data_IF_558796709681
#
_entry.id   IF_558796709681
#
_cell.length_a   1.000
_cell.length_b   1.000
_cell.length_c   1.000
_cell.angle_alpha   90.00
_cell.angle_beta   90.00
_cell.angle_gamma   90.00
#
_symmetry.space_group_name_H-M   'P 1'
#
loop_
_entity.id
_entity.type
_entity.pdbx_description
1 polymer ?
#
# COMPACT_ATOMS: atom_id res chain seq x y z
N UNK A 1 58.88 -6.54 -69.59
CA UNK A 1 59.81 -6.54 -70.77
C UNK A 1 58.63 -7.59 -71.24
N UNK A 2 57.22 -7.42 -71.90
CA UNK A 2 57.09 -6.86 -73.39
C UNK A 2 57.26 -8.88 -74.16
N UNK A 3 55.82 -8.58 -74.12
CA UNK A 3 55.11 -8.63 -75.60
C UNK A 3 55.89 -9.62 -76.98
N UNK A 4 55.53 -10.06 -77.65
CA UNK A 4 54.32 -11.17 -77.85
C UNK A 4 53.73 -11.36 -79.31
N UNK A 5 52.65 -11.58 -79.34
CA UNK A 5 52.01 -11.42 -80.77
C UNK A 5 52.29 -13.11 -81.74
N UNK A 6 51.34 -13.40 -82.12
CA UNK A 6 50.23 -12.94 -83.36
C UNK A 6 49.74 -14.53 -84.07
N UNK A 7 48.19 -13.34 -84.19
CA UNK A 7 46.94 -14.58 -85.25
C UNK A 7 47.03 -15.62 -85.56
N UNK A 8 45.79 -16.17 -86.46
CA UNK A 8 44.44 -15.43 -87.04
C UNK A 8 43.65 -16.91 -87.28
N UNK A 9 42.31 -16.52 -87.24
CA UNK A 9 41.28 -16.06 -88.64
C UNK A 9 40.08 -16.47 -88.39
N UNK A 10 39.03 -15.84 -88.51
CA UNK A 10 37.56 -15.47 -89.16
C UNK A 10 37.09 -15.90 -88.37
N UNK A 11 35.72 -15.47 -88.29
CA UNK A 11 34.54 -14.74 -88.66
C UNK A 11 33.20 -16.20 -88.78
N UNK A 12 31.94 -16.20 -88.35
CA UNK A 12 30.79 -15.74 -88.39
C UNK A 12 29.96 -15.70 -87.21
N UNK A 13 28.79 -14.61 -87.82
CA UNK A 13 27.87 -14.08 -86.83
C UNK A 13 26.82 -15.64 -86.32
N UNK A 14 26.14 -15.14 -85.27
CA UNK A 14 24.80 -15.06 -84.88
C UNK A 14 24.36 -15.08 -83.39
N UNK A 15 23.49 -14.23 -82.80
CA UNK A 15 22.58 -14.29 -81.83
C UNK A 15 21.75 -15.54 -80.92
N UNK A 16 22.36 -16.35 -80.70
CA UNK A 16 20.73 -16.68 -79.70
C UNK A 16 21.61 -16.61 -77.67
N UNK A 17 21.04 -15.70 -76.98
CA UNK A 17 21.27 -15.84 -75.47
C UNK A 17 19.81 -16.43 -75.10
N UNK A 18 19.77 -17.64 -73.91
CA UNK A 18 18.73 -17.67 -73.02
C UNK A 18 19.77 -17.73 -71.28
N UNK A 19 18.74 -16.77 -71.08
CA UNK A 19 18.41 -16.65 -69.62
C UNK A 19 19.65 -17.10 -68.21
N UNK A 20 20.01 -15.84 -67.78
CA UNK A 20 19.62 -15.70 -66.34
C UNK A 20 18.66 -16.65 -65.27
N UNK A 21 19.36 -17.08 -64.79
CA UNK A 21 18.14 -17.94 -63.06
C UNK A 21 18.02 -16.28 -62.54
N UNK A 22 16.35 -15.72 -62.79
CA UNK A 22 15.88 -15.22 -61.39
C UNK A 22 16.52 -15.71 -60.15
N UNK A 23 16.72 -15.02 -59.67
CA UNK A 23 17.01 -14.73 -58.22
C UNK A 23 15.42 -14.34 -58.01
N UNK A 24 14.63 -15.27 -56.61
CA UNK A 24 13.32 -14.95 -56.00
C UNK A 24 13.61 -13.86 -54.98
N UNK A 25 12.99 -13.27 -55.04
CA UNK A 25 12.94 -11.83 -53.79
C UNK A 25 13.02 -12.73 -52.42
N UNK A 26 13.95 -12.41 -51.22
CA UNK A 26 13.82 -12.63 -50.39
C UNK A 26 12.66 -12.61 -49.10
N UNK A 27 12.43 -11.33 -49.50
CA UNK A 27 10.88 -10.29 -48.65
C UNK A 27 10.18 -11.35 -48.60
N UNK A 28 9.51 -12.57 -49.21
CA UNK A 28 8.42 -13.29 -49.24
C UNK A 28 8.09 -14.33 -48.19
N UNK A 29 9.57 -15.01 -48.13
CA UNK A 29 9.85 -15.86 -47.18
C UNK A 29 9.65 -15.64 -45.94
N UNK A 30 10.52 -14.33 -45.68
CA UNK A 30 10.49 -13.91 -43.77
C UNK A 30 9.10 -13.24 -43.70
N UNK A 31 8.03 -12.96 -44.60
CA UNK A 31 7.13 -12.39 -44.30
C UNK A 31 5.92 -13.35 -43.55
N UNK A 32 5.97 -14.41 -44.53
CA UNK A 32 4.94 -16.27 -44.04
C UNK A 32 5.71 -16.92 -42.80
N UNK A 33 7.20 -16.86 -42.88
CA UNK A 33 7.53 -17.61 -41.56
C UNK A 33 6.84 -16.39 -40.41
N UNK A 34 7.22 -15.10 -40.32
CA UNK A 34 6.42 -14.49 -39.58
C UNK A 34 5.14 -14.35 -39.07
N UNK A 35 4.04 -14.38 -40.10
CA UNK A 35 3.20 -14.65 -40.32
C UNK A 35 2.24 -16.22 -39.38
N UNK A 36 2.75 -17.19 -39.77
CA UNK A 36 2.79 -18.92 -39.45
C UNK A 36 2.93 -18.62 -37.62
N UNK A 37 3.85 -17.79 -37.22
CA UNK A 37 4.25 -17.57 -36.08
C UNK A 37 3.33 -16.53 -35.34
N UNK A 38 2.96 -15.47 -35.94
CA UNK A 38 2.07 -14.59 -35.26
C UNK A 38 -0.02 -15.80 -35.40
N UNK A 39 0.02 -16.46 -36.17
CA UNK A 39 -1.34 -16.75 -36.30
C UNK A 39 -1.58 -18.29 -35.22
N UNK A 40 0.19 -18.55 -34.58
CA UNK A 40 0.02 -19.83 -33.33
C UNK A 40 -0.25 -18.89 -31.75
N UNK A 41 -0.16 -18.08 -31.97
CA UNK A 41 -0.38 -17.31 -30.87
C UNK A 41 0.49 -17.42 -29.76
N UNK A 42 -0.21 -18.12 -28.22
CA UNK A 42 0.40 -18.37 -27.04
C UNK A 42 1.51 -19.50 -27.02
N UNK A 43 0.79 -20.53 -27.95
CA UNK A 43 1.49 -21.88 -27.85
C UNK A 43 2.55 -22.18 -28.84
N UNK A 44 3.26 -21.30 -29.39
CA UNK A 44 4.32 -21.14 -29.79
C UNK A 44 4.31 -22.66 -31.04
N UNK A 45 5.50 -22.35 -32.00
CA UNK A 45 5.51 -23.09 -33.69
C UNK A 45 6.82 -24.04 -33.24
N UNK A 46 6.61 -25.33 -33.29
CA UNK A 46 7.69 -26.10 -33.32
C UNK A 46 8.80 -26.06 -34.72
N UNK A 47 9.49 -26.54 -34.55
CA UNK A 47 10.41 -26.88 -36.28
C UNK A 47 9.48 -27.79 -37.17
N UNK A 48 9.03 -28.97 -36.50
CA UNK A 48 8.10 -29.59 -37.23
C UNK A 48 6.36 -29.07 -37.57
N UNK A 49 5.93 -28.19 -37.09
CA UNK A 49 4.83 -27.17 -37.31
C UNK A 49 5.41 -26.57 -38.45
N UNK A 50 6.71 -25.44 -38.44
CA UNK A 50 7.26 -24.83 -39.46
C UNK A 50 7.68 -25.58 -40.86
N UNK A 51 8.35 -27.03 -40.57
CA UNK A 51 8.35 -27.89 -42.07
C UNK A 51 6.72 -28.07 -42.89
N UNK A 52 5.87 -28.34 -41.67
CA UNK A 52 4.19 -28.55 -42.30
C UNK A 52 3.64 -27.61 -42.55
N UNK A 53 4.46 -26.39 -42.41
CA UNK A 53 3.67 -25.41 -43.08
C UNK A 53 3.73 -24.73 -43.97
N UNK A 54 5.07 -25.02 -44.33
CA UNK A 54 6.34 -24.56 -45.54
C UNK A 54 7.31 -25.17 -45.98
N UNK A 55 6.47 -26.38 -47.02
CA UNK A 55 7.37 -27.20 -47.47
C UNK A 55 8.10 -26.48 -49.01
N UNK A 56 8.16 -25.42 -48.92
CA UNK A 56 8.61 -25.08 -50.18
C UNK A 56 9.92 -24.11 -50.23
N UNK A 57 10.25 -24.34 -48.58
CA UNK A 57 11.80 -23.62 -48.53
C UNK A 57 12.81 -24.90 -47.77
N UNK A 58 13.57 -24.84 -48.56
CA UNK A 58 14.84 -26.04 -48.36
C UNK A 58 15.01 -25.64 -46.66
N UNK A 59 15.90 -26.76 -45.76
CA UNK A 59 16.29 -26.67 -44.28
C UNK A 59 17.44 -25.25 -43.91
N UNK A 60 18.05 -25.30 -44.70
CA UNK A 60 19.16 -24.12 -44.90
C UNK A 60 18.44 -23.23 -45.11
N UNK A 61 17.35 -22.74 -45.80
CA UNK A 61 16.92 -21.62 -46.19
C UNK A 61 16.25 -21.04 -44.96
N UNK A 62 15.20 -22.42 -44.70
CA UNK A 62 14.62 -21.85 -43.53
C UNK A 62 15.28 -21.85 -41.61
N UNK A 63 16.58 -22.15 -41.56
CA UNK A 63 17.55 -22.02 -40.77
C UNK A 63 18.08 -20.79 -40.59
N UNK A 64 18.42 -20.12 -42.11
CA UNK A 64 18.81 -18.56 -42.34
C UNK A 64 17.44 -17.44 -41.80
N UNK A 65 16.18 -18.03 -42.08
CA UNK A 65 15.21 -17.15 -41.89
C UNK A 65 14.87 -17.06 -40.88
N UNK A 66 14.93 -17.93 -39.97
CA UNK A 66 15.06 -17.89 -38.47
C UNK A 66 16.04 -17.03 -37.98
N UNK A 67 17.30 -17.45 -38.11
CA UNK A 67 18.61 -16.90 -37.47
C UNK A 67 18.16 -15.67 -37.40
N UNK A 68 17.64 -15.01 -38.88
CA UNK A 68 17.52 -13.87 -39.09
C UNK A 68 16.82 -12.85 -38.34
N UNK A 69 15.68 -13.53 -38.08
CA UNK A 69 13.94 -13.24 -37.41
C UNK A 69 14.58 -13.11 -36.20
N UNK A 70 15.36 -13.86 -35.30
CA UNK A 70 15.83 -13.86 -34.59
C UNK A 70 16.67 -12.46 -34.00
N UNK A 71 18.02 -12.58 -35.21
CA UNK A 71 18.54 -11.33 -35.04
C UNK A 71 18.01 -10.13 -34.85
N UNK A 72 17.07 -10.18 -35.58
CA UNK A 72 16.04 -9.11 -36.01
C UNK A 72 14.83 -8.67 -34.65
N UNK A 73 14.99 -9.74 -33.60
CA UNK A 73 14.65 -9.79 -32.18
C UNK A 73 13.10 -9.75 -32.81
N UNK A 74 12.23 -10.26 -33.41
CA UNK A 74 11.15 -10.40 -33.81
C UNK A 74 10.16 -12.13 -33.22
N UNK A 75 11.57 -12.88 -33.17
CA UNK A 75 10.96 -13.88 -32.46
C UNK A 75 11.61 -14.46 -31.20
N UNK A 76 11.55 -15.05 -30.49
CA UNK A 76 12.18 -15.38 -29.26
C UNK A 76 11.65 -17.18 -29.19
N UNK A 77 13.38 -17.92 -28.88
CA UNK A 77 12.98 -19.06 -28.67
C UNK A 77 13.00 -19.64 -27.32
N UNK A 78 11.73 -20.25 -26.98
CA UNK A 78 10.82 -21.22 -25.53
C UNK A 78 11.63 -22.28 -25.49
N UNK A 79 12.36 -22.72 -24.65
CA UNK A 79 12.17 -24.45 -24.66
C UNK A 79 11.01 -25.08 -23.21
N UNK A 80 9.85 -25.91 -24.01
CA UNK A 80 8.82 -26.21 -23.02
C UNK A 80 8.85 -27.66 -23.04
N UNK A 81 8.86 -28.36 -22.21
CA UNK A 81 8.81 -29.68 -21.48
C UNK A 81 9.98 -30.48 -22.67
N UNK A 82 11.25 -29.91 -23.23
CA UNK A 82 12.17 -30.67 -24.19
C UNK A 82 12.31 -30.34 -25.34
N UNK A 83 10.74 -29.55 -25.61
CA UNK A 83 10.98 -29.34 -27.57
C UNK A 83 11.14 -27.68 -27.03
N UNK A 84 11.94 -27.47 -28.38
CA UNK A 84 12.16 -25.68 -28.61
C UNK A 84 10.91 -25.69 -29.65
N UNK A 85 10.34 -24.20 -28.65
CA UNK A 85 9.58 -23.46 -30.04
C UNK A 85 9.74 -21.82 -30.20
N UNK A 86 8.98 -21.45 -31.72
CA UNK A 86 9.59 -20.13 -31.81
C UNK A 86 8.20 -19.56 -31.12
N UNK A 87 8.38 -18.48 -30.21
CA UNK A 87 7.37 -17.37 -30.29
C UNK A 87 7.46 -16.17 -30.85
N UNK A 88 6.58 -15.30 -31.55
CA UNK A 88 6.05 -14.29 -31.93
C UNK A 88 6.27 -13.04 -30.63
N UNK A 89 7.65 -12.12 -31.03
CA UNK A 89 7.69 -11.32 -30.00
C UNK A 89 7.01 -10.17 -30.29
N UNK A 90 5.88 -9.65 -30.29
CA UNK A 90 5.50 -8.10 -30.79
C UNK A 90 6.52 -6.96 -31.15
N UNK A 91 6.00 -5.97 -31.90
CA UNK A 91 6.98 -5.04 -32.12
C UNK A 91 6.95 -4.57 -31.04
N UNK A 92 7.70 -4.86 -29.67
CA UNK A 92 8.25 -3.90 -28.37
C UNK A 92 9.43 -3.23 -28.99
N UNK A 93 9.17 -2.46 -29.15
CA UNK A 93 10.27 -1.19 -29.72
C UNK A 93 11.51 -0.82 -28.13
N UNK A 94 11.06 -2.17 -27.59
CA UNK A 94 12.12 -2.33 -26.27
C UNK A 94 13.39 -3.07 -26.29
N UNK A 95 14.16 -1.93 -26.37
CA UNK A 95 15.59 -2.28 -26.14
C UNK A 95 15.89 -2.67 -24.63
N UNK A 96 16.81 -3.34 -23.76
CA UNK A 96 16.65 -3.44 -22.67
C UNK A 96 17.31 -1.98 -22.50
N UNK A 97 16.72 -1.25 -21.37
CA UNK A 97 16.52 0.16 -21.09
C UNK A 97 15.12 0.71 -21.19
N UNK A 98 14.52 0.32 -22.07
CA UNK A 98 13.05 1.31 -21.84
C UNK A 98 12.11 1.32 -20.70
N UNK A 99 11.75 2.36 -20.58
CA UNK A 99 11.64 2.75 -18.92
C UNK A 99 10.29 2.17 -18.78
N UNK A 100 9.50 1.82 -19.96
CA UNK A 100 7.73 1.12 -19.50
C UNK A 100 8.44 -0.53 -18.84
N UNK A 101 9.63 -1.15 -19.21
CA UNK A 101 10.15 -2.50 -18.61
C UNK A 101 9.84 -1.96 -17.01
N UNK A 102 10.71 -1.05 -16.48
CA UNK A 102 11.17 -0.97 -15.23
C UNK A 102 10.45 -0.37 -14.39
N UNK A 103 9.08 0.74 -15.15
CA UNK A 103 7.93 0.63 -14.81
C UNK A 103 7.24 -0.14 -14.30
N UNK A 104 7.15 -1.12 -15.01
CA UNK A 104 6.11 -2.06 -15.20
C UNK A 104 6.63 -2.76 -13.62
N UNK A 105 8.01 -3.10 -13.26
CA UNK A 105 8.61 -3.96 -12.53
C UNK A 105 8.02 -3.38 -11.59
N UNK A 106 8.57 -1.90 -11.09
CA UNK A 106 8.36 -1.09 -9.60
C UNK A 106 6.88 -1.36 -9.56
N UNK A 107 5.58 -1.31 -10.67
CA UNK A 107 4.14 -1.17 -10.55
C UNK A 107 3.79 -2.72 -9.91
N UNK A 108 4.85 -4.19 -10.07
CA UNK A 108 4.42 -5.04 -9.92
C UNK A 108 4.59 -5.23 -8.89
N UNK A 109 5.99 -4.86 -8.10
CA UNK A 109 6.95 -5.00 -6.48
C UNK A 109 5.36 -3.92 -6.09
N UNK A 110 4.46 -2.94 -6.11
CA UNK A 110 4.08 -2.33 -5.71
C UNK A 110 2.53 -2.73 -5.02
N UNK A 111 1.81 -3.32 -6.09
CA UNK A 111 0.90 -4.46 -6.56
C UNK A 111 1.00 -5.48 -5.48
N UNK A 112 2.14 -6.55 -5.50
CA UNK A 112 2.23 -7.54 -4.52
C UNK A 112 2.33 -7.21 -3.15
N UNK A 113 2.55 -6.24 -2.41
CA UNK A 113 3.03 -5.91 -1.47
C UNK A 113 1.46 -5.36 -0.82
N UNK A 114 0.01 -5.00 -1.42
CA UNK A 114 -0.89 -5.07 -1.04
C UNK A 114 -1.13 -4.00 0.00
N UNK A 115 -1.71 -4.31 1.01
CA UNK A 115 -2.71 -3.35 1.55
C UNK A 115 -1.52 -2.80 2.70
N UNK A 116 -0.22 -3.54 3.41
CA UNK A 116 0.58 -3.20 3.53
C UNK A 116 1.79 -1.93 3.14
N UNK A 117 1.47 -1.99 1.54
CA UNK A 117 2.41 -1.09 0.98
C UNK A 117 4.02 -1.58 0.96
N UNK A 118 4.80 -0.79 0.43
CA UNK A 118 6.71 -1.06 0.25
C UNK A 118 7.27 0.32 0.48
N UNK A 119 7.84 0.43 1.29
CA UNK A 119 9.03 1.18 1.48
C UNK A 119 9.80 1.44 0.22
N UNK A 120 9.99 2.69 0.00
CA UNK A 120 10.80 3.01 -1.15
C UNK A 120 12.52 2.35 -0.98
N UNK A 121 12.91 2.26 0.01
CA UNK A 121 14.30 1.50 0.39
C UNK A 121 14.08 0.31 0.03
N UNK A 122 12.89 -0.29 -0.04
CA UNK A 122 12.76 -2.08 -0.13
C UNK A 122 12.46 -2.19 -1.96
N UNK A 123 11.74 -1.12 -2.43
CA UNK A 123 11.37 -0.68 -3.69
C UNK A 123 13.07 -0.58 -4.35
N UNK A 124 13.55 -0.09 -4.08
CA UNK A 124 14.72 0.02 -4.81
C UNK A 124 15.79 -1.13 -4.81
N UNK A 125 15.95 -1.84 -3.20
CA UNK A 125 16.82 -3.23 -3.40
C UNK A 125 16.34 -3.87 -4.35
N UNK A 126 14.84 -4.50 -4.23
CA UNK A 126 14.35 -5.00 -5.32
C UNK A 126 14.24 -5.10 -6.57
N UNK A 127 13.91 -3.66 -6.96
CA UNK A 127 14.51 -3.20 -8.73
C UNK A 127 15.45 -3.33 -9.27
N UNK A 128 16.10 -2.90 -7.97
CA UNK A 128 17.94 -2.89 -8.90
C UNK A 128 18.23 -1.38 -9.36
N UNK A 129 17.17 -0.65 -8.93
CA UNK A 129 16.96 0.92 -9.44
C UNK A 129 17.72 2.17 -8.69
N UNK A 130 18.73 3.05 -9.50
CA UNK A 130 19.47 4.06 -8.89
C UNK A 130 17.98 4.73 -8.08
N UNK A 131 18.12 5.43 -7.24
CA UNK A 131 17.08 6.66 -6.51
C UNK A 131 16.44 7.67 -7.20
N UNK A 132 17.05 8.52 -7.80
CA UNK A 132 16.54 9.52 -8.87
C UNK A 132 16.10 9.06 -10.25
N UNK A 133 16.09 7.99 -10.25
CA UNK A 133 15.89 6.81 -11.75
C UNK A 133 14.35 6.45 -11.20
N UNK A 134 14.44 6.04 -10.20
CA UNK A 134 13.24 5.28 -9.09
C UNK A 134 11.93 6.31 -9.23
N UNK A 135 12.65 7.54 -8.33
CA UNK A 135 11.97 8.66 -8.21
C UNK A 135 10.95 8.97 -9.62
N UNK A 136 11.43 9.54 -10.57
CA UNK A 136 10.43 9.82 -11.68
C UNK A 136 9.58 8.54 -12.22
N UNK A 137 9.66 7.30 -11.91
CA UNK A 137 9.04 6.44 -11.70
C UNK A 137 7.95 6.54 -11.02
N UNK A 138 8.32 6.29 -10.21
CA UNK A 138 7.34 6.57 -8.96
C UNK A 138 6.24 8.17 -8.98
N UNK A 139 6.73 9.00 -9.31
CA UNK A 139 6.31 10.42 -10.13
C UNK A 139 5.29 10.15 -10.85
N UNK A 140 5.73 9.32 -11.99
CA UNK A 140 4.77 9.35 -13.29
C UNK A 140 3.84 8.40 -12.80
N UNK A 141 3.91 7.04 -11.90
CA UNK A 141 2.96 6.44 -11.72
C UNK A 141 1.79 7.10 -10.80
N UNK A 142 2.19 7.68 -9.72
CA UNK A 142 1.69 9.03 -8.62
C UNK A 142 0.84 9.52 -9.56
N UNK A 143 1.07 10.23 -10.95
CA UNK A 143 0.16 11.04 -11.46
C UNK A 143 -0.89 10.25 -12.38
N UNK A 144 -0.31 9.12 -12.74
CA UNK A 144 -1.55 8.33 -13.59
C UNK A 144 -2.43 8.22 -12.72
N UNK A 145 -2.53 7.99 -11.27
CA UNK A 145 -3.06 7.71 -10.32
C UNK A 145 -3.43 6.02 -10.48
N UNK A 146 -2.16 5.28 -10.39
CA UNK A 146 -1.93 3.93 -10.58
C UNK A 146 -1.61 3.77 -8.61
N UNK A 147 -0.50 4.20 -8.17
CA UNK A 147 -0.22 4.58 -7.23
C UNK A 147 -0.67 5.79 -6.26
N UNK A 148 -0.43 5.32 -4.90
CA UNK A 148 -0.44 6.32 -4.20
C UNK A 148 0.69 6.37 -2.71
N UNK A 149 1.00 7.37 -2.39
CA UNK A 149 2.17 7.46 -1.04
C UNK A 149 1.37 7.90 0.01
N UNK A 150 1.70 7.28 1.03
CA UNK A 150 1.23 7.03 2.32
C UNK A 150 2.48 7.19 3.21
N UNK A 151 2.29 7.53 4.16
CA UNK A 151 3.16 8.10 5.20
C UNK A 151 2.39 7.28 6.44
N UNK A 152 3.47 6.47 6.88
CA UNK A 152 3.38 5.86 8.26
C UNK A 152 3.56 6.66 9.41
N UNK A 153 2.75 6.31 10.18
CA UNK A 153 2.39 6.86 11.47
C UNK A 153 2.89 6.24 12.80
N UNK A 154 3.38 5.17 12.60
CA UNK A 154 4.25 4.70 13.82
C UNK A 154 5.78 4.99 13.60
N UNK A 155 6.40 5.35 12.17
CA UNK A 155 7.30 5.71 11.69
C UNK A 155 7.41 7.21 10.94
N UNK A 156 7.44 8.13 11.10
CA UNK A 156 6.90 9.69 10.48
C UNK A 156 7.80 10.15 9.44
N UNK A 157 9.15 9.44 9.34
CA UNK A 157 9.93 9.13 8.21
C UNK A 157 9.91 8.55 7.63
N UNK A 158 8.98 7.27 7.21
CA UNK A 158 8.65 6.12 6.48
C UNK A 158 7.77 5.98 5.51
N UNK A 159 7.52 6.35 4.04
CA UNK A 159 6.74 6.66 3.15
C UNK A 159 6.90 5.39 2.12
N UNK A 160 5.61 4.52 2.10
CA UNK A 160 5.41 3.41 1.95
C UNK A 160 4.48 3.35 0.53
N UNK A 161 4.32 2.77 -0.34
CA UNK A 161 3.85 3.03 -1.59
C UNK A 161 2.97 2.08 -1.45
N UNK A 162 1.38 2.21 -1.88
CA UNK A 162 0.87 1.14 -2.38
C UNK A 162 -0.27 1.65 -3.90
N UNK A 163 -1.21 0.45 -4.08
CA UNK A 163 -2.41 1.07 -5.37
C UNK A 163 -3.06 2.05 -5.01
N UNK A 164 -3.38 2.63 -5.67
CA UNK A 164 -4.51 3.90 -5.30
C UNK A 164 -5.57 3.57 -4.83
N UNK A 165 -6.24 2.75 -5.24
CA UNK A 165 -7.88 1.66 -4.63
C UNK A 165 -7.60 1.15 -3.74
N UNK A 166 -6.19 0.87 -2.87
CA UNK A 166 -6.46 0.02 -1.88
C UNK A 166 -6.57 0.92 -0.55
N UNK A 167 -7.13 0.52 0.34
CA UNK A 167 -6.93 1.19 1.76
C UNK A 167 -6.14 0.69 2.35
N UNK A 168 -4.76 1.77 3.18
CA UNK A 168 -4.10 1.60 3.84
C UNK A 168 -4.43 0.31 5.25
N UNK A 169 -3.63 -0.53 5.66
CA UNK A 169 -3.93 -0.89 6.83
C UNK A 169 -3.76 0.01 7.87
N UNK A 170 -4.54 -0.79 9.01
CA UNK A 170 -4.83 0.28 10.55
C UNK A 170 -3.08 0.24 10.66
N UNK A 171 -2.47 -0.88 10.83
CA UNK A 171 -1.07 -0.89 11.26
C UNK A 171 0.12 0.49 11.04
N UNK A 172 -0.89 1.33 9.46
CA UNK A 172 0.36 2.13 8.67
C UNK A 172 -0.46 3.79 8.99
N UNK A 173 -2.04 3.65 9.09
CA UNK A 173 -2.43 4.73 9.34
C UNK A 173 -2.56 5.22 10.93
N UNK A 174 -2.47 4.34 11.60
CA UNK A 174 -2.39 4.57 13.25
C UNK A 174 -4.28 4.25 13.20
N UNK A 175 -5.05 3.63 12.48
CA UNK A 175 -5.87 2.93 13.44
C UNK A 175 -6.94 4.49 13.36
N UNK A 176 -8.72 3.98 13.53
CA UNK A 176 -9.37 5.26 14.02
C UNK A 176 -9.08 6.69 14.44
N UNK A 177 -7.62 6.68 15.08
CA UNK A 177 -7.89 7.98 15.80
C UNK A 177 -6.80 8.85 15.14
N UNK A 178 -6.62 8.56 13.72
CA UNK A 178 -5.64 9.54 12.83
C UNK A 178 -6.36 9.90 11.71
N UNK A 179 -5.97 10.74 10.80
CA UNK A 179 -7.12 11.55 10.31
C UNK A 179 -5.71 12.08 9.19
N UNK A 180 -5.58 12.29 7.89
CA UNK A 180 -4.68 12.61 7.37
C UNK A 180 -3.47 13.03 8.17
N UNK A 181 -2.68 11.70 8.81
CA UNK A 181 -1.51 11.70 9.53
C UNK A 181 -1.60 12.82 10.94
N UNK A 182 -2.28 13.44 11.13
CA UNK A 182 -2.93 14.38 12.40
C UNK A 182 -3.87 13.30 13.19
N UNK A 183 -2.93 13.20 14.30
CA UNK A 183 -3.63 12.59 15.54
C UNK A 183 -4.82 13.59 16.00
N UNK A 184 -6.08 12.66 15.91
CA UNK A 184 -7.53 13.83 16.47
C UNK A 184 -7.67 13.37 18.03
N UNK A 185 -7.14 14.55 18.69
CA UNK A 185 -7.31 14.48 20.45
C UNK A 185 -8.88 14.97 20.12
N UNK A 186 -9.19 15.79 19.83
CA UNK A 186 -10.76 16.29 19.77
C UNK A 186 -11.88 15.03 19.62
N UNK A 187 -11.63 14.83 18.46
CA UNK A 187 -12.35 13.44 18.42
C UNK A 187 -12.68 12.28 19.25
N UNK A 188 -11.45 12.06 19.62
CA UNK A 188 -11.29 11.19 21.02
C UNK A 188 -11.97 11.46 22.12
N UNK A 189 -11.79 13.24 22.54
CA UNK A 189 -12.45 13.37 23.75
C UNK A 189 -13.82 13.66 23.66
N UNK A 190 -14.40 14.00 22.26
CA UNK A 190 -15.96 14.18 21.75
C UNK A 190 -16.57 12.42 22.23
N UNK A 191 -16.34 11.59 21.81
CA UNK A 191 -16.29 10.31 21.62
C UNK A 191 -16.06 10.11 23.32
N UNK A 192 -14.92 10.18 24.28
CA UNK A 192 -14.60 9.94 25.81
C UNK A 192 -16.03 10.56 26.58
N UNK A 193 -16.63 11.67 26.28
CA UNK A 193 -17.52 12.43 26.76
C UNK A 193 -18.98 12.10 26.40
N UNK A 194 -19.08 11.66 25.08
CA UNK A 194 -20.39 10.93 24.60
C UNK A 194 -20.29 9.55 25.25
N UNK A 195 -19.63 8.71 25.05
CA UNK A 195 -19.53 7.32 25.76
C UNK A 195 -20.13 6.69 27.40
N UNK A 196 -19.58 8.35 27.65
CA UNK A 196 -19.65 8.39 29.57
C UNK A 196 -21.08 9.09 29.52
N UNK A 197 -21.90 10.17 29.14
CA UNK A 197 -22.94 10.88 28.84
C UNK A 197 -24.17 8.90 28.95
N UNK A 198 -23.53 8.36 27.50
CA UNK A 198 -24.26 7.13 27.49
C UNK A 198 -24.71 6.30 28.77
N UNK A 199 -23.15 5.79 29.21
CA UNK A 199 -23.19 4.88 30.68
C UNK A 199 -23.97 5.36 31.90
N UNK A 200 -23.88 7.08 31.88
CA UNK A 200 -24.72 7.68 32.93
C UNK A 200 -26.24 7.60 32.83
N UNK A 201 -26.56 7.80 31.65
CA UNK A 201 -27.70 7.91 31.22
C UNK A 201 -28.30 6.21 31.17
N UNK A 202 -28.19 5.20 31.09
CA UNK A 202 -27.99 3.91 31.66
C UNK A 202 -28.25 3.53 32.84
N UNK A 203 -27.47 4.18 34.11
CA UNK A 203 -26.94 4.14 35.34
C UNK A 203 -28.80 4.43 35.51
N UNK A 204 -28.83 5.58 34.99
CA UNK A 204 -29.71 6.68 35.89
C UNK A 204 -31.18 6.01 35.11
N UNK A 205 -31.32 5.52 34.20
CA UNK A 205 -32.54 4.63 33.71
C UNK A 205 -32.67 3.49 34.21
N UNK A 206 -31.37 2.42 35.14
CA UNK A 206 -31.80 1.31 35.59
C UNK A 206 -32.28 1.89 37.06
N UNK A 207 -31.98 3.23 37.73
CA UNK A 207 -31.69 3.81 39.12
C UNK A 207 -33.24 3.89 39.01
N UNK A 208 -34.17 4.32 37.89
CA UNK A 208 -35.36 5.21 38.03
C UNK A 208 -36.36 4.23 37.51
N UNK A 209 -36.09 3.03 37.16
CA UNK A 209 -36.63 2.02 37.21
C UNK A 209 -37.35 1.52 38.13
N UNK A 210 -39.35 1.37 38.36
CA UNK A 210 -39.83 1.57 39.76
C UNK A 210 -39.97 -0.33 39.02
N UNK A 211 -39.84 -0.82 38.41
CA UNK A 211 -40.22 -2.15 37.91
C UNK A 211 -39.75 -2.99 38.79
N UNK A 212 -38.46 -2.90 38.82
CA UNK A 212 -37.20 -3.80 39.64
C UNK A 212 -37.07 -3.31 40.61
N UNK A 213 -37.45 -4.18 41.74
CA UNK A 213 -37.62 -3.71 43.01
C UNK A 213 -35.99 -4.29 43.98
N UNK A 214 -35.12 -5.22 43.61
CA UNK A 214 -34.07 -5.43 44.01
C UNK A 214 -33.29 -4.44 43.26
N UNK A 215 -32.04 -3.94 44.51
CA UNK A 215 -31.30 -3.07 44.05
C UNK A 215 -29.57 -4.35 43.76
N UNK A 216 -29.93 -4.99 43.63
CA UNK A 216 -28.80 -5.68 43.25
C UNK A 216 -29.34 -6.30 41.53
N UNK A 217 -29.98 -6.26 40.88
CA UNK A 217 -31.04 -6.32 39.73
C UNK A 217 -30.55 -5.05 38.84
N UNK A 218 -31.08 -3.98 39.88
CA UNK A 218 -30.73 -2.03 39.37
C UNK A 218 -29.23 -2.17 38.86
N UNK A 219 -28.33 -2.62 40.07
CA UNK A 219 -26.64 -2.35 39.84
C UNK A 219 -26.46 -3.07 38.38
N UNK A 220 -26.51 -4.40 38.57
CA UNK A 220 -26.14 -5.23 37.14
C UNK A 220 -26.84 -4.84 35.80
N UNK A 221 -28.01 -4.19 35.71
CA UNK A 221 -28.70 -3.95 34.82
C UNK A 221 -27.90 -2.37 34.30
N UNK A 222 -27.22 -1.93 35.12
CA UNK A 222 -26.81 -0.65 35.13
C UNK A 222 -25.57 -0.74 33.69
N UNK A 223 -24.66 -1.67 33.83
CA UNK A 223 -23.87 -1.91 32.95
C UNK A 223 -24.21 -2.36 31.52
N UNK A 224 -22.99 -1.64 30.95
CA UNK A 224 -23.33 -1.92 29.25
C UNK A 224 -21.83 -2.46 28.53
N UNK A 225 -22.07 -3.45 27.61
CA UNK A 225 -20.98 -3.80 26.76
C UNK A 225 -20.22 -2.79 25.76
N UNK A 226 -19.15 -3.26 25.44
CA UNK A 226 -18.57 -2.28 24.55
C UNK A 226 -19.78 -2.04 22.89
N UNK A 227 -20.07 -3.15 22.88
CA UNK A 227 -20.78 -3.20 21.41
C UNK A 227 -22.19 -2.49 21.47
N UNK A 228 -22.79 -2.07 22.77
CA UNK A 228 -23.96 -1.33 22.73
C UNK A 228 -22.89 -0.22 22.91
N UNK A 229 -22.23 0.29 23.81
CA UNK A 229 -21.67 1.90 23.23
C UNK A 229 -21.61 2.19 22.01
N UNK A 230 -21.03 0.67 20.81
CA UNK A 230 -20.49 1.10 19.73
C UNK A 230 -22.04 1.48 19.09
N UNK A 231 -22.64 0.62 19.26
CA UNK A 231 -24.44 1.09 18.41
C UNK A 231 -24.70 2.30 18.88
N UNK A 232 -24.76 2.74 19.86
CA UNK A 232 -25.15 3.78 20.18
C UNK A 232 -24.05 4.99 20.07
N UNK A 233 -22.95 4.89 19.41
CA UNK A 233 -22.24 5.51 18.97
C UNK A 233 -22.24 6.03 17.13
N UNK A 234 -22.59 4.62 16.65
CA UNK A 234 -23.18 4.83 15.33
C UNK A 234 -24.44 5.20 15.20
N UNK A 235 -25.33 5.09 16.26
CA UNK A 235 -26.79 5.61 15.86
C UNK A 235 -27.07 6.92 15.74
N UNK A 236 -25.73 7.56 16.52
CA UNK A 236 -25.76 9.34 16.70
C UNK A 236 -25.11 9.84 15.60
N UNK A 237 -24.62 8.95 14.77
CA UNK A 237 -23.97 9.88 13.57
C UNK A 237 -22.73 10.62 13.78
N UNK A 238 -22.25 10.85 15.22
CA UNK A 238 -21.25 11.33 15.51
C UNK A 238 -19.42 11.21 14.50
N UNK A 239 -19.58 9.83 14.26
CA UNK A 239 -18.24 9.17 13.81
C UNK A 239 -18.35 9.13 12.43
N UNK A 240 -17.81 9.88 11.79
CA UNK A 240 -17.60 9.40 9.98
C UNK A 240 -16.72 8.09 9.90
N UNK A 241 -15.91 7.96 10.49
CA UNK A 241 -14.94 7.17 10.93
C UNK A 241 -15.72 5.55 11.17
N UNK A 242 -14.86 4.59 10.20
CA UNK A 242 -15.18 3.30 10.75
C UNK A 242 -14.84 2.64 12.06
N UNK A 243 -15.30 2.58 13.09
CA UNK A 243 -14.89 2.31 14.47
C UNK A 243 -15.20 0.82 14.84
N UNK A 244 -14.31 -0.22 15.39
CA UNK A 244 -14.98 -1.19 15.92
C UNK A 244 -14.86 -1.46 17.29
N UNK A 245 -14.85 -2.62 17.62
CA UNK A 245 -15.31 -2.33 19.06
C UNK A 245 -14.28 -2.47 19.87
N UNK A 246 -12.67 -2.46 19.18
CA UNK A 246 -11.52 -2.64 20.37
C UNK A 246 -11.48 -0.98 20.43
N UNK A 247 -11.64 -0.37 19.84
CA UNK A 247 -11.46 0.92 19.74
C UNK A 247 -12.33 2.00 20.77
N UNK A 248 -13.88 1.37 20.77
CA UNK A 248 -14.14 1.83 22.29
C UNK A 248 -14.17 0.68 23.35
N UNK A 249 -13.70 -0.46 23.58
CA UNK A 249 -12.75 -0.82 24.71
C UNK A 249 -12.00 0.08 25.07
N UNK A 250 -10.91 0.72 24.34
CA UNK A 250 -9.56 1.75 24.81
C UNK A 250 -9.94 3.45 24.98
N UNK A 251 -11.72 3.41 24.79
CA UNK A 251 -12.18 4.40 25.16
C UNK A 251 -12.58 4.45 26.57
N UNK A 252 -13.40 3.01 26.56
CA UNK A 252 -13.77 2.89 27.52
C UNK A 252 -12.94 2.65 28.80
N UNK A 253 -11.92 1.99 28.52
CA UNK A 253 -10.76 2.29 29.89
C UNK A 253 -10.08 3.20 29.64
N UNK A 254 -10.25 4.35 28.93
CA UNK A 254 -9.87 5.67 29.33
C UNK A 254 -10.67 6.26 30.95
N UNK A 255 -11.75 5.75 30.49
CA UNK A 255 -12.67 6.52 31.40
C UNK A 255 -12.94 5.47 32.62
N UNK A 256 -12.36 4.44 32.68
CA UNK A 256 -11.75 3.60 34.39
C UNK A 256 -10.74 4.33 34.15
N UNK A 257 -9.50 4.60 33.69
CA UNK A 257 -8.63 5.38 34.21
C UNK A 257 -8.92 6.40 34.43
N UNK A 258 -9.75 7.40 34.34
CA UNK A 258 -9.83 8.42 35.11
C UNK A 258 -11.00 8.43 36.13
N UNK A 259 -11.25 7.38 36.76
CA UNK A 259 -12.15 6.93 37.61
C UNK A 259 -13.86 7.00 37.64
N UNK A 260 -14.46 7.78 36.14
CA UNK A 260 -14.95 7.83 35.79
C UNK A 260 -16.29 6.60 35.30
N UNK A 261 -15.47 5.58 35.13
CA UNK A 261 -16.32 4.53 35.21
C UNK A 261 -15.55 3.24 35.80
N UNK A 262 -16.30 2.20 35.87
CA UNK A 262 -15.45 0.90 36.50
C UNK A 262 -16.11 -0.54 35.55
N UNK A 263 -15.43 -1.19 35.18
CA UNK A 263 -15.15 -2.29 34.26
C UNK A 263 -15.41 -3.44 35.38
N UNK A 264 -16.35 -4.62 34.72
CA UNK A 264 -16.25 -5.71 35.37
C UNK A 264 -16.20 -7.28 33.88
N UNK A 265 -16.31 -8.39 34.45
CA UNK A 265 -16.31 -9.40 33.72
C UNK A 265 -17.57 -9.89 33.92
N UNK A 266 -18.74 -10.47 32.78
CA UNK A 266 -19.90 -10.49 33.49
C UNK A 266 -19.45 -12.36 33.68
N UNK A 267 -20.39 -13.00 33.69
CA UNK A 267 -20.80 -14.76 33.27
C UNK A 267 -20.17 -15.29 32.34
N UNK A 268 -20.73 -14.78 31.42
CA UNK A 268 -20.06 -14.98 29.94
C UNK A 268 -18.74 -14.90 29.61
N UNK A 269 -18.11 -13.91 30.58
CA UNK A 269 -16.26 -13.58 29.89
C UNK A 269 -16.21 -12.27 29.30
N UNK A 270 -17.63 -11.88 28.96
CA UNK A 270 -17.34 -10.31 28.19
C UNK A 270 -17.58 -9.12 29.48
N UNK A 271 -16.56 -8.40 28.92
CA UNK A 271 -16.26 -6.83 29.95
C UNK A 271 -17.44 -6.43 29.19
N UNK A 272 -17.89 -5.35 30.57
CA UNK A 272 -19.06 -4.66 30.82
C UNK A 272 -18.35 -3.31 31.89
N UNK A 273 -19.24 -2.27 31.18
CA UNK A 273 -18.77 -0.97 31.79
C UNK A 273 -19.73 -0.48 32.83
N UNK A 274 -19.41 0.68 33.93
CA UNK A 274 -20.55 1.13 34.34
C UNK A 274 -20.08 2.57 34.72
N UNK A 275 -20.94 4.15 35.07
CA UNK A 275 -20.22 4.85 35.30
C UNK A 275 -19.93 4.70 36.76
N UNK A 276 -19.23 5.60 36.98
CA UNK A 276 -18.95 6.10 38.26
C UNK A 276 -19.29 7.23 38.90
N UNK A 277 -19.26 7.64 40.43
CA UNK A 277 -18.77 8.58 40.80
C UNK A 277 -17.79 9.09 41.33
N UNK A 278 -16.82 10.01 41.17
CA UNK A 278 -16.03 9.88 41.89
C UNK A 278 -16.48 10.61 43.80
N UNK A 279 -15.99 9.65 44.57
CA UNK A 279 -16.45 9.82 45.83
C UNK A 279 -15.73 10.57 46.50
N UNK A 280 -14.78 11.23 46.60
CA UNK A 280 -13.17 12.06 46.58
C UNK A 280 -13.81 13.60 46.13
N UNK A 281 -14.40 14.39 46.79
CA UNK A 281 -14.21 15.78 45.91
C UNK A 281 -12.53 16.55 46.08
N UNK A 282 -12.29 16.92 45.56
CA UNK A 282 -11.16 17.86 45.41
C UNK A 282 -10.77 18.01 46.84
N UNK A 283 -9.62 17.74 47.48
CA UNK A 283 -9.29 17.27 48.86
C UNK A 283 -8.18 19.34 48.77
N UNK A 284 -8.61 19.36 50.26
CA UNK A 284 -8.35 21.01 50.39
C UNK A 284 -7.12 21.74 49.91
N UNK A 285 -5.70 20.66 50.01
CA UNK A 285 -4.58 20.74 49.60
C UNK A 285 -4.42 21.13 47.78
N UNK A 286 -5.10 20.43 47.33
CA UNK A 286 -5.39 20.62 46.08
C UNK A 286 -5.66 22.12 45.38
N UNK A 287 -6.26 22.89 46.22
CA UNK A 287 -7.02 24.26 46.25
C UNK A 287 -5.94 25.55 46.47
N UNK A 288 -4.97 25.20 47.23
CA UNK A 288 -3.79 26.11 47.98
C UNK A 288 -2.24 25.52 46.55
N UNK A 289 -2.13 26.89 46.30
CA UNK A 289 -1.21 26.81 45.43
C UNK A 289 0.37 26.19 45.68
N UNK A 290 0.75 25.80 46.94
CA UNK A 290 1.32 25.25 47.74
C UNK A 290 1.19 23.67 47.36
N UNK A 291 -0.13 23.08 47.36
CA UNK A 291 -0.41 21.75 47.22
C UNK A 291 0.25 21.52 45.43
N UNK A 292 -0.03 22.16 44.91
CA UNK A 292 0.74 22.30 43.22
C UNK A 292 1.92 22.76 42.81
N UNK A 293 2.80 23.21 44.45
CA UNK A 293 3.95 24.17 43.95
C UNK A 293 5.37 23.24 43.38
N UNK A 294 5.58 23.66 42.21
CA UNK A 294 6.65 22.94 41.85
C UNK A 294 8.36 22.96 42.49
N UNK A 295 8.27 24.01 43.90
CA UNK A 295 9.59 24.36 44.29
C UNK A 295 9.01 24.29 45.89
N UNK A 296 7.90 23.75 46.44
CA UNK A 296 7.57 23.60 47.95
C UNK A 296 8.65 23.00 48.58
N UNK A 297 9.54 22.05 48.04
CA UNK A 297 10.91 21.84 48.91
C UNK A 297 12.28 22.91 49.25
N UNK A 298 12.08 23.74 48.35
CA UNK A 298 12.83 25.43 48.32
C UNK A 298 12.09 26.12 49.42
N UNK A 299 10.95 26.16 49.51
CA UNK A 299 10.13 27.61 50.19
C UNK A 299 10.28 27.01 51.83
N UNK A 300 11.37 27.85 52.61
CA UNK A 300 11.61 28.31 54.05
C UNK A 300 12.00 29.80 54.28
N UNK A 301 11.09 29.79 55.20
CA UNK A 301 11.40 30.70 56.20
C UNK A 301 13.35 31.18 56.30
N UNK A 302 13.76 30.32 55.70
CA UNK A 302 15.63 30.65 55.89
C UNK A 302 15.98 31.21 54.55
N UNK A 303 14.84 30.97 53.29
CA UNK A 303 15.51 31.11 52.29
C UNK A 303 14.69 32.38 51.68
N UNK A 304 15.43 32.85 50.18
CA UNK A 304 14.67 34.11 49.88
C UNK A 304 13.34 33.78 49.18
N UNK A 305 13.34 32.25 48.95
CA UNK A 305 11.77 31.73 48.32
C UNK A 305 10.88 31.25 49.46
N UNK A 306 10.19 32.10 50.16
CA UNK A 306 9.56 31.83 51.78
C UNK A 306 7.98 32.35 51.10
N UNK A 307 6.84 31.98 51.80
CA UNK A 307 5.36 32.46 51.92
C UNK A 307 5.06 33.96 51.64
N UNK A 308 5.64 34.96 51.87
CA UNK A 308 5.67 36.25 51.98
C UNK A 308 6.10 36.98 50.95
N UNK A 309 7.24 35.94 50.30
CA UNK A 309 7.51 36.54 48.83
C UNK A 309 6.88 35.90 47.64
N UNK A 310 6.37 34.57 47.98
CA UNK A 310 5.30 33.64 47.11
C UNK A 310 4.98 34.30 46.21
N UNK A 311 5.12 34.56 44.45
CA UNK A 311 4.41 34.91 43.51
C UNK A 311 3.13 34.33 43.40
N UNK A 312 3.40 32.73 43.74
CA UNK A 312 2.16 31.66 43.50
C UNK A 312 1.01 32.17 44.00
N UNK A 313 1.38 32.84 45.42
CA UNK A 313 -0.05 32.79 46.62
C UNK A 313 -0.34 34.50 46.75
N UNK A 314 0.64 35.69 45.58
CA UNK A 314 -0.08 36.89 45.33
C UNK A 314 -1.13 36.64 44.46
N UNK A 315 -0.93 35.86 43.18
CA UNK A 315 -1.56 35.68 42.35
C UNK A 315 -2.90 34.74 42.40
N UNK A 316 -2.89 33.96 43.50
CA UNK A 316 -3.62 32.91 44.16
C UNK A 316 -4.74 34.37 44.91
N UNK A 317 -4.65 34.98 45.92
CA UNK A 317 -5.57 35.94 46.04
C UNK A 317 -5.86 37.10 45.42
N UNK A 318 -5.30 37.10 44.41
CA UNK A 318 -6.11 38.89 43.19
C UNK A 318 -7.22 38.02 42.62
N UNK A 319 -7.49 36.49 42.60
CA UNK A 319 -8.50 36.07 41.66
C UNK A 319 -9.71 35.62 42.61
#
# INVERSE_FOLDING_TARGET
MSTGVKRGHRDDLVDVAPAAKKARDPETAEQRVLEIIKSSGNKGVSDEDLIRACPVLTIEERVDVVNKLITSNAITLHKVKDTLRYKYKGPTTSTPGDANTEELVVFNLIRDSGRKGIWIRDVRIKSNLGLPRLKKILKSLETKKAIKAVKSVAASRKIVYMLFDLEPDSSITGGAWYSNQEFESEFIEILTKHSYKFLEAKKSKALKNTTIRSPLVKYNTSYATADRVLEFISKTGISKVRLTVEDIISILDLLVYDGLAAKRVNSEGKIEYRSTKTLLSRIAVSFLPCGSCPVIKRCSDANQLNCLNCKHMKIWTTI
#
